data_IF_647983686400
#
_entry.id   IF_647983686400
#
_cell.length_a   1.000
_cell.length_b   1.000
_cell.length_c   1.000
_cell.angle_alpha   90.00
_cell.angle_beta   90.00
_cell.angle_gamma   90.00
#
_symmetry.space_group_name_H-M   'P 1'
#
loop_
_entity.id
_entity.type
_entity.pdbx_description
1 polymer ?
#
# COMPACT_ATOMS: atom_id res chain seq x y z
N UNK A 1 10.08 -8.66 -18.53
CA UNK A 1 8.90 -7.90 -18.30
C UNK A 1 7.58 -8.55 -17.51
N UNK A 2 7.36 -9.70 -18.31
CA UNK A 2 6.14 -10.46 -17.78
C UNK A 2 6.49 -11.03 -15.74
N UNK A 3 7.31 -11.25 -15.44
CA UNK A 3 7.77 -11.39 -14.07
C UNK A 3 7.43 -10.40 -13.11
N UNK A 4 7.53 -9.12 -13.16
CA UNK A 4 7.27 -7.76 -12.75
C UNK A 4 6.06 -7.55 -12.99
N UNK A 5 5.40 -7.66 -14.12
CA UNK A 5 3.66 -8.02 -14.20
C UNK A 5 3.13 -8.59 -13.40
N UNK A 6 3.65 -9.72 -13.47
CA UNK A 6 3.01 -11.07 -12.56
C UNK A 6 3.08 -10.39 -10.44
N UNK A 7 4.39 -10.30 -10.25
CA UNK A 7 4.16 -9.80 -8.92
C UNK A 7 3.52 -8.51 -8.50
N UNK A 8 3.28 -7.91 -9.34
CA UNK A 8 2.30 -6.66 -9.61
C UNK A 8 0.86 -7.35 -9.24
N UNK A 9 0.46 -8.25 -10.46
CA UNK A 9 -1.21 -8.45 -9.84
C UNK A 9 -1.13 -9.18 -8.68
N UNK A 10 -0.32 -9.87 -8.09
CA UNK A 10 -0.54 -10.85 -6.97
C UNK A 10 -0.64 -9.58 -5.49
N UNK A 11 -0.32 -8.58 -5.32
CA UNK A 11 -0.66 -7.55 -4.43
C UNK A 11 -1.75 -8.33 -3.28
N UNK A 12 -0.77 -8.01 -1.73
CA UNK A 12 -1.93 -8.79 -0.99
C UNK A 12 -1.50 -10.77 -1.02
N UNK A 13 -1.56 -11.28 -1.64
CA UNK A 13 -0.91 -12.99 -1.72
C UNK A 13 0.06 -12.82 -0.73
N UNK A 14 0.18 -13.54 0.61
CA UNK A 14 0.96 -14.21 1.41
C UNK A 14 2.23 -14.76 0.33
N UNK A 15 2.04 -15.62 -0.61
CA UNK A 15 3.06 -16.33 -0.95
C UNK A 15 3.59 -15.79 -2.02
N UNK A 16 2.69 -14.22 -2.83
CA UNK A 16 3.62 -13.83 -3.19
C UNK A 16 4.40 -12.47 -3.11
N UNK A 17 4.09 -12.30 -1.55
CA UNK A 17 5.10 -11.37 -1.17
C UNK A 17 6.33 -12.02 -0.40
N UNK A 18 6.53 -13.18 -0.08
CA UNK A 18 7.66 -14.01 0.12
C UNK A 18 8.05 -14.31 -1.14
N UNK A 19 7.47 -14.79 -1.87
CA UNK A 19 8.33 -15.28 -3.14
C UNK A 19 9.76 -14.20 -3.18
N UNK A 20 8.32 -12.90 -4.15
CA UNK A 20 9.54 -11.75 -4.32
C UNK A 20 10.47 -11.05 -3.48
N UNK A 21 9.87 -11.08 -2.17
CA UNK A 21 11.32 -10.91 -1.20
C UNK A 21 12.34 -11.73 -0.90
N UNK A 22 11.86 -13.07 -1.14
CA UNK A 22 13.28 -14.21 -1.54
C UNK A 22 14.06 -13.89 -2.61
N UNK A 23 13.13 -13.47 -3.58
CA UNK A 23 14.07 -13.01 -5.14
C UNK A 23 14.94 -12.12 -5.16
N UNK A 24 14.07 -11.13 -4.33
CA UNK A 24 14.90 -9.40 -3.98
C UNK A 24 16.11 -9.51 -3.18
N UNK A 25 16.07 -10.55 -1.85
CA UNK A 25 17.35 -10.81 -1.05
C UNK A 25 18.48 -11.90 -1.71
N UNK A 26 17.86 -12.68 -2.61
CA UNK A 26 19.21 -13.51 -3.73
C UNK A 26 19.53 -12.68 -4.31
N UNK A 27 19.18 -11.76 -4.48
CA UNK A 27 19.61 -10.66 -6.04
C UNK A 27 21.01 -9.93 -5.03
N UNK A 28 20.28 -9.70 -4.22
CA UNK A 28 21.12 -8.46 -2.99
C UNK A 28 21.99 -8.97 -2.14
N UNK A 29 21.94 -10.24 -2.05
CA UNK A 29 23.24 -11.23 -1.32
C UNK A 29 24.13 -11.47 -2.48
N UNK A 30 23.71 -12.15 -3.80
CA UNK A 30 24.46 -12.49 -4.80
C UNK A 30 25.29 -11.41 -5.50
N UNK A 31 25.00 -10.10 -5.77
CA UNK A 31 25.40 -9.21 -5.82
C UNK A 31 26.01 -8.43 -5.27
N UNK A 32 26.29 -8.53 -3.91
CA UNK A 32 26.84 -7.68 -2.83
C UNK A 32 26.03 -6.05 -2.85
N UNK A 33 24.55 -5.87 -3.56
CA UNK A 33 24.06 -4.35 -3.26
C UNK A 33 22.90 -4.63 -2.03
N UNK A 34 22.97 -3.03 -1.02
CA UNK A 34 21.99 -3.05 -0.53
C UNK A 34 20.19 -3.61 -0.63
N UNK A 35 19.57 -3.50 0.29
CA UNK A 35 18.01 -4.37 -0.34
C UNK A 35 17.14 -2.78 0.58
N UNK A 36 16.47 -2.10 -0.30
CA UNK A 36 15.91 -1.46 -0.09
C UNK A 36 14.60 -1.69 0.25
N UNK A 37 13.91 -1.40 0.79
CA UNK A 37 11.58 -1.90 1.92
C UNK A 37 11.22 -0.45 1.11
N UNK A 38 10.32 -0.80 0.45
CA UNK A 38 9.58 0.55 0.49
C UNK A 38 8.13 -0.23 0.96
N UNK A 39 7.61 0.53 1.46
CA UNK A 39 5.62 0.26 1.84
C UNK A 39 4.88 1.02 0.30
N UNK A 40 3.94 -0.28 0.57
CA UNK A 40 3.39 -0.23 -0.58
C UNK A 40 2.53 0.83 -0.76
N UNK A 41 1.66 1.58 0.24
CA UNK A 41 1.19 2.27 1.07
C UNK A 41 1.26 4.28 0.35
N UNK A 42 2.88 3.99 0.81
CA UNK A 42 3.31 5.51 0.06
C UNK A 42 3.69 4.93 -1.61
N UNK A 43 4.19 3.85 -2.01
CA UNK A 43 4.30 3.74 -3.57
C UNK A 43 2.72 4.10 -4.09
N UNK A 44 1.67 3.68 -3.55
CA UNK A 44 0.61 4.05 -4.52
C UNK A 44 0.48 5.98 -4.23
N UNK A 45 1.14 6.82 -3.41
CA UNK A 45 0.93 8.19 -3.45
C UNK A 45 1.49 8.47 -4.39
N UNK A 46 3.15 8.21 -4.53
CA UNK A 46 3.82 9.17 -5.69
C UNK A 46 3.06 9.28 -6.54
N UNK A 47 2.69 8.39 -7.74
CA UNK A 47 1.74 8.90 -8.87
C UNK A 47 0.51 10.18 -8.52
N UNK A 48 -0.05 10.29 -7.17
CA UNK A 48 -1.37 11.34 -6.99
C UNK A 48 -0.48 12.57 -6.99
N UNK A 49 0.62 12.41 -5.83
CA UNK A 49 1.73 13.35 -5.71
C UNK A 49 2.49 14.60 -7.17
N UNK A 50 2.23 13.37 -8.24
CA UNK A 50 2.98 13.75 -9.38
C UNK A 50 2.09 14.46 -9.99
N UNK A 51 0.79 13.92 -10.29
CA UNK A 51 0.03 14.14 -11.61
C UNK A 51 -1.60 14.38 -11.33
N UNK A 52 -1.35 14.82 -10.07
CA UNK A 52 -2.59 15.34 -9.52
C UNK A 52 -2.78 16.80 -8.52
N UNK A 53 -3.31 17.88 -8.97
CA UNK A 53 -3.09 19.15 -8.26
C UNK A 53 -3.79 19.17 -7.40
N UNK A 54 -2.87 19.13 -5.91
CA UNK A 54 -3.30 18.78 -4.78
C UNK A 54 -3.51 20.14 -3.75
N UNK A 55 -4.44 20.65 -2.89
CA UNK A 55 -4.15 21.68 -2.04
C UNK A 55 -3.05 21.60 -0.99
N UNK A 56 -2.20 22.28 -0.46
CA UNK A 56 -1.38 22.27 0.54
C UNK A 56 -1.42 21.43 2.09
N UNK A 57 -2.63 21.48 2.19
CA UNK A 57 -3.43 21.01 3.32
C UNK A 57 -3.67 19.76 3.03
N UNK A 58 -3.82 18.95 2.14
CA UNK A 58 -3.87 18.06 1.38
C UNK A 58 -3.49 16.73 2.40
N UNK A 59 -4.16 15.53 2.53
CA UNK A 59 -4.75 14.23 2.89
C UNK A 59 -4.59 13.30 2.57
N UNK A 60 -3.36 12.54 2.48
CA UNK A 60 -3.72 11.32 1.25
C UNK A 60 -3.87 10.02 2.06
N UNK A 61 -5.23 9.51 2.01
CA UNK A 61 -5.34 8.07 2.31
C UNK A 61 -5.58 6.87 1.33
N UNK A 62 -4.01 6.34 0.70
CA UNK A 62 -4.25 4.62 0.27
C UNK A 62 -4.19 4.04 1.24
N UNK A 63 -5.69 3.30 -0.09
CA UNK A 63 -5.93 1.99 0.09
C UNK A 63 -6.03 0.96 -0.23
N UNK A 64 -5.72 -0.05 0.34
CA UNK A 64 -5.59 -1.28 -0.25
C UNK A 64 -6.65 -2.44 0.21
N UNK A 65 -7.64 -2.98 -0.65
CA UNK A 65 -8.45 -4.22 -0.67
C UNK A 65 -8.55 -5.21 0.47
N UNK A 66 -8.82 -5.33 1.51
CA UNK A 66 -8.49 -6.41 2.26
C UNK A 66 -9.87 -7.06 2.44
N UNK A 67 -11.01 -7.43 1.31
CA UNK A 67 -11.81 -7.99 1.64
C UNK A 67 -13.00 -6.67 1.99
N UNK A 68 -14.27 -7.86 1.89
CA UNK A 68 -15.74 -7.30 2.17
C UNK A 68 -15.36 -5.65 2.22
N UNK A 69 -16.19 -4.99 3.25
CA UNK A 69 -15.87 -3.46 3.71
C UNK A 69 -14.58 -3.02 4.44
N UNK A 70 -13.47 -3.90 4.52
CA UNK A 70 -12.19 -3.82 4.91
C UNK A 70 -11.03 -3.51 4.11
N UNK A 71 -10.15 -2.50 4.11
CA UNK A 71 -8.81 -1.79 3.46
C UNK A 71 -7.84 -1.99 4.53
N UNK A 72 -6.54 -2.04 4.05
CA UNK A 72 -5.42 -1.54 4.09
C UNK A 72 -4.91 -0.38 4.12
N UNK A 73 -5.02 0.67 4.88
CA UNK A 73 -4.68 2.27 4.79
C UNK A 73 -3.88 2.79 6.01
N UNK A 74 -3.72 3.86 5.24
CA UNK A 74 -2.92 4.75 6.29
C UNK A 74 -3.10 6.25 5.94
N UNK A 75 -2.76 7.65 6.73
CA UNK A 75 -3.04 8.46 6.33
C UNK A 75 -1.81 9.28 6.21
N UNK A 76 -1.33 10.06 5.20
CA UNK A 76 -0.04 10.79 5.34
C UNK A 76 -0.18 12.12 4.88
N UNK A 77 0.73 13.63 5.02
CA UNK A 77 0.39 14.45 4.26
C UNK A 77 1.32 14.13 3.04
N UNK A 78 1.41 15.50 2.30
CA UNK A 78 1.92 16.06 1.04
C UNK A 78 3.48 15.19 0.73
N UNK A 79 4.17 15.39 2.23
CA UNK A 79 5.50 15.10 2.03
C UNK A 79 5.68 13.41 2.54
N UNK A 80 4.90 12.81 2.42
CA UNK A 80 4.73 11.45 3.08
C UNK A 80 4.86 11.85 4.63
N UNK A 81 4.98 12.03 5.14
CA UNK A 81 5.06 12.16 6.93
C UNK A 81 3.71 11.24 6.74
N UNK A 82 4.12 10.78 8.04
CA UNK A 82 2.62 9.31 8.67
C UNK A 82 1.91 10.46 9.78
N UNK A 83 0.81 10.55 9.02
CA UNK A 83 -0.32 11.19 10.07
C UNK A 83 -1.28 9.96 10.93
N UNK A 84 -1.36 9.20 10.10
CA UNK A 84 -1.84 8.02 11.21
C UNK A 84 -1.01 6.83 10.21
N UNK A 85 -0.39 5.38 11.11
CA UNK A 85 0.11 4.68 10.93
C UNK A 85 -0.90 3.73 10.01
N UNK A 86 -0.09 2.55 9.27
CA UNK A 86 -1.05 1.76 8.50
C UNK A 86 -2.38 0.93 9.65
N UNK A 87 -2.82 0.57 9.26
CA UNK A 87 -4.05 -0.42 10.25
C UNK A 87 -5.24 -0.84 8.84
N UNK A 88 -5.50 -2.33 9.36
CA UNK A 88 -6.60 -2.93 8.65
C UNK A 88 -8.05 -2.27 9.05
N UNK A 89 -8.98 -1.35 8.54
CA UNK A 89 -9.74 -0.92 8.90
C UNK A 89 -10.88 -1.16 8.23
N UNK A 90 -11.88 -1.77 9.05
CA UNK A 90 -13.28 -1.91 8.27
C UNK A 90 -14.06 -0.30 8.33
N UNK A 91 -14.68 -0.10 7.05
CA UNK A 91 -15.13 1.34 6.64
C UNK A 91 -16.17 1.53 6.87
N UNK A 92 -16.84 2.32 7.92
CA UNK A 92 -18.17 3.03 7.94
C UNK A 92 -18.00 4.42 7.61
N UNK A 93 -19.63 4.93 7.97
CA UNK A 93 -19.86 6.32 8.00
C UNK A 93 -18.96 6.92 8.82
N UNK A 94 -18.29 6.80 9.68
CA UNK A 94 -17.84 7.50 10.57
C UNK A 94 -16.21 7.27 10.58
N UNK A 95 -16.09 6.53 9.87
CA UNK A 95 -14.18 6.52 9.39
C UNK A 95 -13.89 7.69 8.72
N UNK A 96 -12.47 7.86 9.59
CA UNK A 96 -11.71 9.11 9.06
C UNK A 96 -12.30 10.63 9.19
N UNK A 97 -13.01 10.72 9.89
CA UNK A 97 -13.84 11.68 10.37
C UNK A 97 -12.89 12.58 11.13
N UNK A 98 -11.79 12.38 11.68
CA UNK A 98 -11.18 13.17 12.45
C UNK A 98 -10.28 13.82 11.30
N UNK A 99 -9.75 13.13 10.16
CA UNK A 99 -9.00 14.26 9.44
C UNK A 99 -9.61 14.65 8.41
N UNK A 100 -11.17 14.11 8.24
CA UNK A 100 -12.23 14.76 7.18
C UNK A 100 -12.31 16.12 7.99
N UNK A 101 -12.88 16.25 8.93
CA UNK A 101 -13.38 17.40 9.56
C UNK A 101 -12.28 18.64 9.94
N UNK A 102 -10.72 18.31 9.04
CA UNK A 102 -9.52 19.41 9.61
C UNK A 102 -9.09 19.51 7.82
N UNK A 103 -9.16 18.85 7.11
CA UNK A 103 -8.87 18.98 6.07
C UNK A 103 -9.17 18.19 4.64
N UNK A 104 -8.93 18.32 4.05
CA UNK A 104 -9.13 17.62 2.35
C UNK A 104 -8.26 16.36 2.44
N UNK A 105 -9.58 15.12 2.12
CA UNK A 105 -8.70 13.82 2.55
C UNK A 105 -9.00 12.82 1.11
N UNK A 106 -7.72 12.86 0.49
CA UNK A 106 -8.10 11.92 -0.94
C UNK A 106 -7.40 10.80 -0.94
N UNK A 107 -8.76 9.56 -1.16
CA UNK A 107 -8.61 8.18 -1.27
C UNK A 107 -8.70 7.40 -2.52
N UNK A 108 -7.48 6.64 -2.93
CA UNK A 108 -7.17 6.26 -3.92
C UNK A 108 -6.63 4.58 -3.58
N UNK A 109 -6.56 4.21 -4.89
CA UNK A 109 -6.24 2.37 -4.75
C UNK A 109 -7.61 1.59 -5.01
N UNK A 110 -6.63 0.30 -4.90
CA UNK A 110 -7.84 -1.03 -5.41
C UNK A 110 -9.16 -0.97 -3.85
N UNK A 111 -8.74 -0.50 -3.14
CA UNK A 111 -9.78 -0.69 -1.58
C UNK A 111 -10.22 0.68 -1.68
N UNK A 112 -10.00 1.07 -2.26
CA UNK A 112 -11.05 3.14 -2.44
C UNK A 112 -12.36 3.10 -3.15
N UNK A 113 -12.48 2.35 -3.99
CA UNK A 113 -14.20 2.59 -4.57
C UNK A 113 -15.20 2.25 -3.90
N UNK A 114 -15.12 0.81 -3.46
CA UNK A 114 -15.58 0.26 -2.65
C UNK A 114 -16.01 1.04 -1.10
N UNK A 115 -15.64 2.34 -0.95
CA UNK A 115 -15.65 3.08 0.85
C UNK A 115 -16.58 4.49 0.06
N UNK A 116 -16.36 4.81 -1.09
CA UNK A 116 -17.15 5.47 -1.92
C UNK A 116 -18.49 5.72 -1.10
N UNK A 117 -19.11 4.69 -0.94
CA UNK A 117 -20.87 4.91 -0.64
C UNK A 117 -20.90 5.42 1.19
N UNK A 118 -19.61 4.73 1.97
CA UNK A 118 -19.29 5.07 3.38
C UNK A 118 -18.70 6.37 3.97
N UNK A 119 -18.23 6.85 2.71
CA UNK A 119 -17.35 8.01 3.27
C UNK A 119 -18.00 9.22 2.14
N UNK A 120 -18.66 9.84 3.03
CA UNK A 120 -19.79 10.34 2.23
C UNK A 120 -19.65 12.02 2.59
N UNK A 121 -18.26 12.73 3.46
CA UNK A 121 -18.14 13.87 4.14
C UNK A 121 -17.61 14.50 2.57
N UNK A 122 -17.93 16.18 2.47
CA UNK A 122 -17.21 16.87 1.83
C UNK A 122 -16.23 17.14 1.28
N UNK A 123 -15.36 17.03 2.42
CA UNK A 123 -13.32 16.95 2.05
C UNK A 123 -13.64 15.36 1.76
N UNK A 124 -14.08 14.45 1.46
CA UNK A 124 -13.43 13.37 0.74
C UNK A 124 -13.52 13.25 -0.67
N UNK A 125 -12.42 13.13 -1.03
CA UNK A 125 -11.78 13.30 -2.63
C UNK A 125 -11.90 12.06 -2.82
N UNK A 126 -11.98 11.40 -3.73
CA UNK A 126 -11.44 9.89 -4.66
C UNK A 126 -10.86 10.14 -5.76
N UNK A 127 -9.61 9.62 -5.85
CA UNK A 127 -8.96 9.18 -7.29
C UNK A 127 -9.13 7.53 -7.61
N UNK A 128 -9.47 7.52 -9.01
CA UNK A 128 -9.38 6.22 -9.70
C UNK A 128 -8.65 5.90 -10.12
N UNK A 129 -8.23 4.81 -10.48
CA UNK A 129 -7.20 4.03 -11.35
C UNK A 129 -6.13 4.16 -10.78
N UNK A 130 -5.51 4.77 -9.29
CA UNK A 130 -4.30 5.17 -8.84
C UNK A 130 -3.76 3.15 -8.72
N UNK A 131 -2.43 2.64 -9.30
CA UNK A 131 -2.20 1.61 -9.37
C UNK A 131 -0.74 1.18 -8.61
N UNK A 132 -0.03 0.86 -7.85
CA UNK A 132 0.87 1.09 -7.45
C UNK A 132 1.84 0.44 -8.74
N UNK A 133 2.94 1.31 -9.60
CA UNK A 133 3.70 0.84 -10.30
C UNK A 133 5.10 0.47 -10.07
N UNK A 134 5.91 -0.04 -10.41
CA UNK A 134 7.53 -0.48 -10.04
C UNK A 134 7.90 0.98 -10.66
N UNK A 135 7.72 1.85 -11.44
CA UNK A 135 8.38 2.95 -11.68
C UNK A 135 8.05 4.12 -11.20
N UNK A 136 7.33 4.09 -10.01
CA UNK A 136 6.97 5.09 -8.44
C UNK A 136 7.70 4.47 -7.28
N UNK A 137 8.31 3.57 -7.59
CA UNK A 137 9.68 3.20 -6.40
C UNK A 137 10.59 4.03 -6.60
N UNK A 138 10.84 4.51 -7.72
CA UNK A 138 11.84 5.56 -8.04
C UNK A 138 12.50 6.35 -6.87
N UNK A 139 11.50 7.32 -6.73
CA UNK A 139 11.86 8.68 -5.68
C UNK A 139 12.23 8.30 -4.52
N UNK A 140 11.38 7.22 -3.91
CA UNK A 140 11.16 7.07 -2.80
C UNK A 140 12.50 6.07 -2.12
N UNK A 141 12.98 5.26 -3.82
CA UNK A 141 14.29 4.38 -3.33
C UNK A 141 15.40 5.61 -3.24
N UNK A 142 15.48 6.42 -4.15
CA UNK A 142 16.26 7.86 -3.98
C UNK A 142 16.66 8.11 -2.20
N UNK A 143 14.99 9.03 -1.91
CA UNK A 143 15.47 8.96 -0.44
C UNK A 143 15.84 7.94 0.14
N UNK A 144 15.50 6.83 0.07
CA UNK A 144 16.09 6.26 0.98
C UNK A 144 17.24 5.21 0.98
N UNK A 145 17.82 5.79 0.17
CA UNK A 145 19.74 5.56 -0.68
C UNK A 145 19.77 6.61 0.34
N UNK A 146 19.87 7.70 -0.13
CA UNK A 146 20.42 9.10 0.52
C UNK A 146 20.38 9.28 1.93
N UNK A 147 19.31 8.52 2.93
CA UNK A 147 19.20 8.01 4.23
C UNK A 147 20.35 6.83 4.92
N UNK A 148 20.60 6.34 3.96
CA UNK A 148 21.29 4.89 4.13
C UNK A 148 20.09 4.18 4.47
N UNK A 149 18.77 4.20 4.19
CA UNK A 149 17.88 3.16 5.12
C UNK A 149 17.59 2.05 4.49
N UNK A 150 18.79 0.97 4.45
CA UNK A 150 18.93 -0.34 4.02
C UNK A 150 18.20 -1.21 4.96
N UNK A 151 17.86 -2.44 4.22
CA UNK A 151 16.99 -3.33 5.28
C UNK A 151 18.31 -4.63 5.57
N UNK A 152 18.11 -5.21 6.10
CA UNK A 152 19.20 -6.35 6.45
C UNK A 152 18.63 -7.85 5.56
N UNK A 153 19.44 -8.24 4.60
CA UNK A 153 18.74 -8.92 3.64
C UNK A 153 18.95 -10.18 3.97
N UNK A 154 19.39 -10.84 5.71
CA UNK A 154 19.57 -11.93 6.37
C UNK A 154 17.71 -11.79 7.19
N UNK A 155 17.77 -10.95 7.61
CA UNK A 155 16.42 -10.56 8.69
C UNK A 155 15.40 -9.85 7.91
N UNK A 156 15.02 -9.16 6.69
CA UNK A 156 14.08 -8.62 6.15
C UNK A 156 12.79 -9.70 5.75
N UNK A 157 11.60 -9.61 6.47
CA UNK A 157 10.54 -10.06 6.13
C UNK A 157 9.51 -8.92 5.49
N UNK A 158 8.35 -9.45 4.50
CA UNK A 158 7.20 -8.36 4.27
C UNK A 158 6.53 -8.21 5.37
N UNK A 159 5.66 -7.07 5.79
CA UNK A 159 5.12 -6.51 6.57
C UNK A 159 4.09 -6.91 6.72
N UNK A 160 3.55 -8.05 7.54
CA UNK A 160 1.81 -8.63 7.72
C UNK A 160 1.28 -8.29 8.60
N UNK A 161 -0.35 -7.58 8.33
CA UNK A 161 -0.65 -6.81 9.28
C UNK A 161 -2.02 -7.71 10.01
N UNK A 162 -2.08 -9.08 9.24
CA UNK A 162 -2.71 -10.15 9.52
C UNK A 162 -1.99 -11.19 9.53
N UNK A 163 -2.07 -11.64 10.95
CA UNK A 163 -1.58 -13.34 10.83
C UNK A 163 -2.67 -14.01 9.77
N UNK A 164 -1.25 -14.99 9.14
CA UNK A 164 -2.38 -16.01 7.98
C UNK A 164 -3.18 -16.93 9.03
N UNK A 165 -4.71 -16.65 8.28
CA UNK A 165 -5.12 -17.61 8.17
C UNK A 165 -5.39 -18.54 7.48
N UNK A 166 -4.81 -19.74 7.62
CA UNK A 166 -5.35 -20.83 6.32
C UNK A 166 -6.61 -21.41 6.56
N UNK A 167 -7.17 -20.69 4.78
CA UNK A 167 -8.59 -21.29 4.25
C UNK A 167 -8.60 -23.12 4.74
N UNK A 168 -9.22 -23.49 4.98
CA UNK A 168 -9.48 -25.06 5.25
C UNK A 168 -10.00 -25.78 3.69
N UNK A 169 -9.34 -26.14 2.89
CA UNK A 169 -10.12 -26.34 1.48
C UNK A 169 -11.54 -27.44 1.62
N UNK A 170 -12.46 -26.43 1.17
CA UNK A 170 -13.84 -27.10 0.74
C UNK A 170 -13.84 -27.99 0.46
N UNK A 171 -14.51 -28.80 1.01
CA UNK A 171 -14.43 -30.08 0.61
C UNK A 171 -14.81 -30.49 -0.71
N UNK A 172 -14.01 -31.42 -1.45
CA UNK A 172 -13.84 -31.50 -2.85
C UNK A 172 -15.67 -32.50 -3.17
N UNK A 173 -16.07 -32.01 -3.73
CA UNK A 173 -17.52 -32.17 -4.07
C UNK A 173 -16.93 -33.25 -5.51
N UNK A 174 -16.76 -34.78 -4.88
CA UNK A 174 -16.36 -35.81 -5.54
C UNK A 174 -17.36 -36.99 -4.02
N UNK A 175 -18.14 -37.20 -4.50
CA UNK A 175 -19.18 -37.91 -4.09
C UNK A 175 -20.36 -38.44 -5.12
#
# INVERSE_FOLDING_TARGET
>A
SSAASDVYKRQGSYTGLRIGVSMAKGICYGRNVPLIGLPTLEVLSVPVLLYHDLPEDALLCPMLDARRMEVYAAVYDRALNVKRAIAADIVDENSYLEFLNEAPVYFYGNGAAKCREKITHPNAHFIDDIHPLAKMMYPLAEKAVAREDYKDVAYFEPFYLKEFVASLPKKSLLE
#
